data_IF_056278770094
#
_entry.id   IF_056278770094
#
_cell.length_a   1.000
_cell.length_b   1.000
_cell.length_c   1.000
_cell.angle_alpha   90.00
_cell.angle_beta   90.00
_cell.angle_gamma   90.00
#
_symmetry.space_group_name_H-M   'P 1'
#
loop_
_entity.id
_entity.type
_entity.pdbx_description
1 polymer ?
#
# COMPACT_ATOMS: atom_id res chain seq x y z
N UNK A 1 -3.19 17.79 2.28
CA UNK A 1 -2.49 18.47 2.40
C UNK A 1 -2.69 19.57 0.71
N UNK A 2 -2.45 20.67 0.75
CA UNK A 2 -2.25 21.36 -0.29
C UNK A 2 -0.80 21.65 -0.95
N UNK A 3 -0.08 21.56 -2.11
CA UNK A 3 1.08 21.65 -2.15
C UNK A 3 1.78 23.12 -1.75
N UNK A 4 0.52 24.34 -2.09
CA UNK A 4 1.08 25.87 -1.67
C UNK A 4 0.92 25.72 -0.28
N UNK A 5 0.84 24.58 0.67
CA UNK A 5 0.63 25.05 2.39
C UNK A 5 2.25 25.49 2.91
N UNK A 6 2.14 26.59 3.51
CA UNK A 6 3.68 27.35 3.78
C UNK A 6 4.41 25.94 4.86
N UNK A 7 3.70 25.01 5.62
CA UNK A 7 4.49 24.21 6.09
C UNK A 7 5.00 23.07 5.24
N UNK A 8 4.18 22.74 4.11
CA UNK A 8 4.66 21.66 3.35
C UNK A 8 5.60 22.56 2.44
N UNK A 9 6.03 23.42 1.96
CA UNK A 9 7.13 24.33 1.67
C UNK A 9 7.70 24.36 2.45
N UNK A 10 8.04 24.79 3.34
CA UNK A 10 9.22 24.37 4.24
C UNK A 10 9.57 23.05 4.18
N UNK A 11 8.61 21.99 4.22
CA UNK A 11 9.22 20.81 5.01
C UNK A 11 10.37 20.02 3.53
N UNK A 12 9.31 20.50 2.10
CA UNK A 12 9.81 20.33 0.80
C UNK A 12 11.83 20.67 0.77
N UNK A 13 11.34 22.21 1.57
CA UNK A 13 12.76 22.92 1.24
C UNK A 13 13.94 22.10 2.17
N UNK A 14 13.96 21.64 3.40
CA UNK A 14 14.25 21.33 4.16
C UNK A 14 14.30 20.31 3.68
N UNK A 15 13.92 18.84 3.21
CA UNK A 15 14.11 17.90 2.80
C UNK A 15 15.14 17.97 1.32
N UNK A 16 14.74 19.28 0.17
CA UNK A 16 16.06 19.23 -0.82
C UNK A 16 17.91 19.72 0.31
N UNK A 17 17.70 20.37 1.25
CA UNK A 17 18.62 20.92 1.64
C UNK A 17 19.71 19.76 2.64
N UNK A 18 18.63 18.80 3.24
CA UNK A 18 18.79 17.57 3.74
C UNK A 18 19.98 16.70 2.65
N UNK A 19 18.82 16.09 1.06
CA UNK A 19 19.28 15.69 0.26
C UNK A 19 20.64 16.41 -0.35
N UNK A 20 20.62 17.84 -0.49
CA UNK A 20 22.21 18.03 -0.65
C UNK A 20 22.86 18.00 -0.28
N UNK A 21 22.90 18.02 1.40
CA UNK A 21 23.66 18.00 2.35
C UNK A 21 24.33 16.40 2.17
N UNK A 22 23.87 15.91 2.29
CA UNK A 22 24.04 14.51 1.75
C UNK A 22 24.62 13.78 0.28
N UNK A 23 24.43 14.43 -0.41
CA UNK A 23 25.54 14.68 -1.55
C UNK A 23 26.59 14.99 -1.14
N UNK A 24 26.64 16.08 -0.57
CA UNK A 24 28.41 16.78 -0.26
C UNK A 24 29.09 15.56 0.59
N UNK A 25 28.48 15.23 1.64
CA UNK A 25 28.75 14.28 2.95
C UNK A 25 29.65 13.45 2.10
N UNK A 26 28.69 12.91 0.90
CA UNK A 26 29.32 11.71 0.26
C UNK A 26 30.25 11.95 -0.93
N UNK A 27 30.51 13.04 -1.24
CA UNK A 27 31.44 13.60 -2.19
C UNK A 27 32.58 13.73 -1.37
N UNK A 28 32.23 14.27 -0.21
CA UNK A 28 33.30 14.61 0.43
C UNK A 28 34.34 13.15 1.10
N UNK A 29 33.13 12.09 1.46
CA UNK A 29 33.91 10.89 2.07
C UNK A 29 34.73 9.86 1.10
N UNK A 30 34.08 10.18 -0.44
CA UNK A 30 34.39 9.62 -1.80
C UNK A 30 35.79 9.98 -1.64
N UNK A 31 36.37 11.50 -1.62
CA UNK A 31 37.46 11.96 -1.62
C UNK A 31 38.79 12.08 -0.69
N UNK A 32 38.05 11.75 0.38
CA UNK A 32 38.69 11.75 1.59
C UNK A 32 39.24 9.80 1.66
N UNK A 33 38.31 9.11 1.29
CA UNK A 33 38.37 8.08 1.09
C UNK A 33 39.84 7.23 1.53
N UNK A 34 40.30 7.30 2.68
CA UNK A 34 41.58 6.79 2.51
C UNK A 34 41.89 4.99 3.88
N UNK A 35 41.86 3.92 3.15
CA UNK A 35 41.63 2.92 4.07
C UNK A 35 42.71 2.71 5.08
N UNK A 36 43.97 3.02 4.86
CA UNK A 36 45.03 3.28 6.29
C UNK A 36 44.88 4.12 7.51
N UNK A 37 43.66 4.76 7.15
CA UNK A 37 43.05 5.92 8.06
C UNK A 37 41.68 5.27 9.32
N UNK A 38 41.22 4.25 8.68
CA UNK A 38 40.05 3.51 9.36
C UNK A 38 41.10 2.54 10.28
N UNK A 39 39.96 2.68 11.33
CA UNK A 39 40.11 1.19 12.33
C UNK A 39 39.60 0.21 12.06
N UNK A 40 39.90 -1.37 12.56
CA UNK A 40 39.80 -2.13 11.96
C UNK A 40 38.59 -2.67 13.37
N UNK A 41 37.36 -2.79 12.84
CA UNK A 41 36.50 -3.65 14.02
C UNK A 41 36.17 -5.24 13.83
N UNK A 42 37.39 -5.45 14.70
CA UNK A 42 37.38 -7.27 14.98
C UNK A 42 36.03 -7.62 15.08
N UNK A 43 34.52 -7.61 15.55
CA UNK A 43 34.13 -7.95 16.21
C UNK A 43 32.63 -7.89 14.80
N UNK A 44 32.59 -6.50 14.08
CA UNK A 44 31.86 -6.29 13.22
C UNK A 44 31.93 -7.30 12.30
N UNK A 45 30.53 -8.06 11.74
CA UNK A 45 30.17 -8.48 9.98
C UNK A 45 29.24 -7.83 9.75
N UNK A 46 29.41 -7.02 8.44
CA UNK A 46 28.56 -5.94 7.88
C UNK A 46 28.21 -7.09 7.00
N UNK A 47 26.47 -6.96 6.16
CA UNK A 47 25.94 -7.42 5.25
C UNK A 47 25.58 -6.54 4.72
N UNK A 48 26.12 -6.15 3.25
CA UNK A 48 25.86 -5.36 1.71
C UNK A 48 24.75 -6.37 1.39
N UNK A 49 23.21 -5.03 1.05
CA UNK A 49 22.13 -5.93 0.23
C UNK A 49 21.62 -5.17 -0.16
N UNK A 50 21.31 -5.37 -1.53
CA UNK A 50 20.82 -4.81 -2.66
C UNK A 50 19.53 -5.27 -2.64
N UNK A 51 17.99 -4.24 -2.38
CA UNK A 51 16.63 -4.70 -2.52
C UNK A 51 16.13 -3.91 -3.12
N UNK A 52 14.54 -4.59 -3.60
CA UNK A 52 14.11 -3.88 -4.50
C UNK A 52 12.92 -2.95 -3.51
N UNK A 53 12.92 -1.64 -4.10
CA UNK A 53 11.95 -0.02 -3.37
C UNK A 53 10.98 -0.21 -3.61
N UNK A 54 10.33 -0.56 -4.86
CA UNK A 54 9.23 0.02 -5.68
C UNK A 54 9.37 0.11 -7.01
N UNK A 55 8.77 0.56 -7.49
CA UNK A 55 8.74 1.83 -8.46
C UNK A 55 7.96 3.17 -8.37
N UNK A 56 8.80 3.90 -9.10
CA UNK A 56 9.25 5.81 -9.16
C UNK A 56 9.02 6.47 -10.46
N UNK A 57 7.48 7.19 -10.70
CA UNK A 57 7.74 8.18 -11.48
C UNK A 57 8.34 9.45 -11.42
N UNK A 58 8.85 9.61 -10.29
CA UNK A 58 9.90 11.03 -9.82
C UNK A 58 11.26 11.02 -10.96
N UNK A 59 11.26 11.73 -11.94
CA UNK A 59 12.68 11.82 -12.75
C UNK A 59 13.55 12.71 -11.88
N UNK A 60 13.49 13.45 -10.72
CA UNK A 60 14.50 13.97 -9.87
C UNK A 60 15.03 13.60 -9.01
N UNK A 61 14.78 11.96 -9.02
CA UNK A 61 15.92 10.84 -8.31
C UNK A 61 16.80 9.82 -9.72
N UNK A 62 16.79 10.94 -10.78
CA UNK A 62 17.68 9.90 -12.20
C UNK A 62 19.23 10.00 -11.37
N UNK A 63 19.61 9.47 -11.53
CA UNK A 63 21.16 9.07 -11.60
C UNK A 63 21.99 9.82 -11.82
N UNK A 64 22.18 11.38 -12.00
CA UNK A 64 23.05 12.03 -12.20
C UNK A 64 23.50 12.88 -11.09
N UNK A 65 24.24 11.06 -10.30
CA UNK A 65 25.33 11.26 -9.52
C UNK A 65 26.65 11.37 -10.04
N UNK A 66 26.65 11.63 -11.34
CA UNK A 66 27.91 11.72 -12.41
C UNK A 66 27.99 13.47 -12.08
N UNK A 67 29.04 13.32 -11.77
CA UNK A 67 30.01 14.47 -10.62
C UNK A 67 30.48 15.60 -11.85
N UNK A 68 29.56 15.92 -12.92
CA UNK A 68 29.81 16.76 -13.90
C UNK A 68 28.97 18.26 -13.24
N UNK A 69 30.38 18.64 -12.87
CA UNK A 69 30.01 19.99 -12.34
C UNK A 69 29.24 21.00 -12.76
N UNK A 70 28.18 21.29 -12.90
CA UNK A 70 27.45 22.28 -13.48
C UNK A 70 27.81 24.16 -12.62
N UNK A 71 28.81 23.78 -12.38
CA UNK A 71 28.96 25.61 -11.75
C UNK A 71 29.05 26.40 -12.45
N UNK A 72 28.42 26.31 -13.41
CA UNK A 72 27.35 27.42 -14.16
C UNK A 72 25.79 28.61 -13.41
N UNK A 73 26.14 29.25 -12.60
CA UNK A 73 25.31 30.04 -12.34
C UNK A 73 24.69 31.13 -13.46
N UNK A 74 25.42 31.30 -14.31
CA UNK A 74 24.61 32.39 -15.45
C UNK A 74 23.59 31.85 -15.74
N UNK A 75 23.08 30.40 -16.00
CA UNK A 75 22.31 29.51 -16.86
C UNK A 75 20.68 30.62 -16.17
N UNK A 76 20.33 31.81 -16.18
CA UNK A 76 18.93 32.23 -15.91
C UNK A 76 18.13 31.36 -16.68
N UNK A 77 17.11 31.34 -16.23
CA UNK A 77 15.84 30.49 -16.43
C UNK A 77 15.72 30.69 -17.49
N UNK A 78 15.51 29.75 -18.35
CA UNK A 78 15.02 30.37 -19.53
C UNK A 78 13.29 30.16 -19.29
N UNK A 79 13.00 30.75 -19.97
CA UNK A 79 10.70 31.15 -19.32
C UNK A 79 10.49 29.91 -19.80
N UNK A 80 9.70 28.94 -19.01
CA UNK A 80 8.93 28.35 -18.91
C UNK A 80 7.87 28.07 -19.60
N UNK A 81 7.96 27.53 -21.20
CA UNK A 81 7.16 27.34 -22.20
C UNK A 81 5.83 26.49 -21.40
N UNK A 82 4.98 27.24 -21.48
CA UNK A 82 3.52 26.42 -20.58
C UNK A 82 3.23 25.70 -21.46
N UNK A 83 3.47 24.95 -22.42
CA UNK A 83 3.20 24.05 -23.72
C UNK A 83 3.56 22.75 -23.86
N UNK A 84 4.43 21.97 -23.36
CA UNK A 84 4.55 20.44 -22.83
C UNK A 84 3.83 19.97 -21.83
N UNK A 85 2.66 19.51 -22.46
CA UNK A 85 1.96 18.38 -21.92
C UNK A 85 3.28 17.39 -21.20
N UNK A 86 3.02 17.51 -19.71
CA UNK A 86 4.04 16.79 -18.41
C UNK A 86 3.87 14.86 -19.38
N UNK A 87 4.62 14.79 -20.08
CA UNK A 87 4.67 13.20 -20.44
C UNK A 87 5.23 12.90 -19.44
N UNK A 88 4.18 12.29 -18.32
CA UNK A 88 3.99 10.96 -18.02
C UNK A 88 5.50 9.92 -17.93
N UNK A 89 6.36 10.59 -17.26
CA UNK A 89 7.71 9.63 -17.29
C UNK A 89 7.26 8.14 -17.23
N UNK A 90 7.68 7.19 -17.75
CA UNK A 90 7.35 5.60 -17.56
C UNK A 90 7.99 5.49 -15.75
N UNK A 91 7.08 4.39 -15.55
CA UNK A 91 7.43 4.35 -14.13
C UNK A 91 8.98 3.61 -14.44
N UNK A 92 10.05 3.88 -13.18
CA UNK A 92 11.56 3.36 -13.15
C UNK A 92 11.21 2.49 -11.59
N UNK A 93 12.16 1.46 -11.96
CA UNK A 93 12.65 0.62 -11.00
C UNK A 93 13.44 1.43 -9.86
N UNK A 94 13.15 1.40 -8.72
CA UNK A 94 14.07 2.01 -7.29
C UNK A 94 14.63 1.02 -7.10
N UNK A 95 16.43 0.88 -6.38
CA UNK A 95 16.46 -0.66 -5.29
C UNK A 95 17.08 0.35 -4.55
N UNK A 96 17.67 -0.01 -3.32
CA UNK A 96 18.06 0.38 -2.43
C UNK A 96 19.33 -0.52 -1.78
N UNK A 97 20.36 0.18 -1.35
CA UNK A 97 21.34 -0.50 -0.97
C UNK A 97 21.41 -0.31 0.68
N UNK A 98 21.78 -1.60 1.47
CA UNK A 98 21.65 -1.18 2.95
C UNK A 98 23.06 -1.95 3.17
N UNK A 99 23.68 -1.15 4.23
CA UNK A 99 25.04 -2.10 4.94
C UNK A 99 24.54 -2.08 6.04
N UNK A 100 23.87 -3.39 6.88
CA UNK A 100 23.92 -3.93 7.64
C UNK A 100 25.01 -4.55 8.40
N UNK A 101 24.69 -4.19 9.96
CA UNK A 101 26.14 -4.54 11.24
C UNK A 101 25.07 -5.92 11.69
N UNK A 102 26.12 -6.93 11.81
CA UNK A 102 25.05 -8.02 12.42
C UNK A 102 25.98 -8.36 13.63
N UNK A 103 25.20 -7.94 14.35
CA UNK A 103 25.65 -8.49 16.19
C UNK A 103 25.49 -9.63 16.25
N UNK A 104 25.82 -10.86 15.73
CA UNK A 104 25.60 -11.77 16.31
C UNK A 104 23.90 -12.51 16.24
N UNK A 105 23.77 -14.35 16.27
CA UNK A 105 22.98 -14.74 15.60
C UNK A 105 21.19 -14.25 15.98
N UNK A 106 21.07 -13.28 16.71
CA UNK A 106 19.71 -13.27 17.53
C UNK A 106 19.47 -11.50 17.50
N UNK A 107 20.33 -10.57 16.86
CA UNK A 107 20.65 -9.58 16.26
C UNK A 107 18.85 -9.02 15.39
N UNK A 108 17.95 -8.47 16.17
CA UNK A 108 17.30 -7.93 15.25
C UNK A 108 17.51 -7.29 13.11
N UNK A 109 16.54 -8.09 12.85
CA UNK A 109 17.34 -7.60 11.26
C UNK A 109 17.05 -6.71 11.08
N UNK A 110 16.56 -5.49 11.20
CA UNK A 110 15.88 -4.53 10.36
C UNK A 110 16.82 -2.88 10.36
N UNK A 111 17.15 -2.96 11.78
CA UNK A 111 16.82 -1.39 12.51
C UNK A 111 18.91 -1.16 12.41
N UNK A 112 19.25 -2.25 12.62
CA UNK A 112 21.41 -2.02 12.58
C UNK A 112 21.68 -1.45 11.30
N UNK A 113 21.16 -0.72 10.41
CA UNK A 113 21.84 -0.50 8.94
C UNK A 113 22.89 0.98 9.37
N UNK A 114 23.96 0.71 8.93
CA UNK A 114 25.41 1.01 9.24
C UNK A 114 25.21 2.62 8.47
N UNK A 115 24.58 2.42 7.08
CA UNK A 115 24.14 3.28 5.98
C UNK A 115 23.03 2.45 5.01
N UNK A 116 22.14 3.66 4.29
CA UNK A 116 21.19 3.32 3.32
C UNK A 116 21.95 4.33 2.50
N UNK A 117 21.70 3.39 0.60
CA UNK A 117 21.54 4.59 -0.25
C UNK A 117 20.44 4.09 -1.30
N UNK A 118 19.64 5.03 -2.03
CA UNK A 118 18.32 4.77 -3.08
C UNK A 118 19.23 5.23 -3.94
N UNK A 119 18.93 4.15 -5.16
CA UNK A 119 18.95 3.77 -7.10
C UNK A 119 18.33 4.21 -7.91
N UNK A 120 17.98 4.96 -8.80
CA UNK A 120 17.29 4.73 -9.73
C UNK A 120 17.34 3.38 -10.82
N UNK A 121 17.05 2.50 -11.15
CA UNK A 121 17.26 0.94 -11.38
C UNK A 121 18.89 0.46 -10.69
N UNK A 122 18.79 -0.39 -11.27
CA UNK A 122 19.83 -1.15 -10.82
C UNK A 122 21.61 -0.38 -10.59
N UNK A 123 22.13 -0.58 -9.62
CA UNK A 123 23.69 0.42 -9.49
C UNK A 123 24.33 -0.16 -9.87
N UNK A 124 25.56 0.51 -10.76
CA UNK A 124 26.34 -0.11 -11.56
C UNK A 124 27.86 -0.53 -10.35
N UNK A 125 28.39 -1.39 -10.90
CA UNK A 125 29.38 -1.93 -10.23
C UNK A 125 30.17 -0.82 -8.97
N UNK A 126 30.62 0.25 -10.07
CA UNK A 126 31.14 1.52 -8.94
C UNK A 126 30.02 1.98 -7.90
N UNK A 127 28.81 2.31 -8.44
CA UNK A 127 28.07 3.03 -7.42
C UNK A 127 27.84 2.01 -6.23
N UNK A 128 27.70 0.84 -6.26
CA UNK A 128 27.97 -0.07 -5.03
C UNK A 128 29.80 -0.35 -4.74
N UNK A 129 30.85 0.25 -5.18
CA UNK A 129 31.85 -0.04 -4.71
C UNK A 129 31.95 1.62 -4.22
N UNK A 130 31.70 2.33 -4.31
CA UNK A 130 31.36 3.86 -3.51
C UNK A 130 30.44 3.65 -2.33
N UNK A 131 29.51 3.01 -2.51
CA UNK A 131 28.57 2.52 -1.16
C UNK A 131 29.25 1.67 0.13
N UNK A 132 30.16 1.02 -0.57
CA UNK A 132 30.77 0.15 0.61
C UNK A 132 32.04 1.26 1.24
N UNK A 133 32.62 2.43 0.22
CA UNK A 133 33.79 3.00 0.85
C UNK A 133 32.58 4.50 1.97
N UNK A 134 31.93 4.69 1.05
CA UNK A 134 31.22 5.47 2.36
C UNK A 134 30.48 5.20 3.98
N UNK A 135 30.27 3.68 3.34
CA UNK A 135 29.64 2.67 4.19
C UNK A 135 30.85 2.77 5.51
N UNK A 136 32.42 2.74 4.98
CA UNK A 136 33.20 2.66 6.11
C UNK A 136 33.79 4.18 6.58
N UNK A 137 33.69 4.76 5.84
CA UNK A 137 34.15 6.13 5.90
C UNK A 137 33.18 7.60 6.22
N UNK A 138 32.21 7.35 6.35
CA UNK A 138 30.72 8.36 6.85
C UNK A 138 29.27 7.30 7.06
N UNK A 139 29.25 6.50 7.58
CA UNK A 139 28.39 6.11 8.39
C UNK A 139 27.63 6.84 8.92
N UNK A 140 25.80 6.13 9.07
CA UNK A 140 25.20 7.24 10.02
C UNK A 140 25.53 7.49 11.53
N UNK A 141 25.14 8.77 11.57
CA UNK A 141 25.66 9.37 12.91
C UNK A 141 25.82 8.33 14.14
N UNK A 142 25.42 7.58 14.18
CA UNK A 142 25.28 6.56 15.85
C UNK A 142 26.36 5.44 15.40
N UNK A 143 27.17 5.78 14.28
CA UNK A 143 28.32 4.79 13.94
C UNK A 143 29.76 5.39 13.59
N UNK A 144 31.05 4.89 14.28
CA UNK A 144 32.34 5.19 13.85
C UNK A 144 32.67 4.85 12.52
N UNK A 145 33.84 5.69 12.05
CA UNK A 145 34.25 5.01 10.88
C UNK A 145 34.93 4.42 10.97
N UNK A 146 35.22 2.91 10.19
CA UNK A 146 35.76 1.77 10.35
C UNK A 146 35.63 0.44 9.02
N UNK A 147 36.50 -0.60 9.18
CA UNK A 147 36.60 -1.76 8.41
C UNK A 147 35.97 -2.84 9.20
N UNK A 148 35.55 -3.34 8.48
CA UNK A 148 34.40 -4.84 9.57
C UNK A 148 35.59 -6.26 9.55
N UNK A 149 35.61 -6.92 10.23
CA UNK A 149 36.47 -8.00 9.87
C UNK A 149 35.74 -9.23 8.66
N UNK A 150 34.35 -9.01 8.50
CA UNK A 150 33.69 -9.78 7.53
C UNK A 150 32.66 -8.54 6.53
N UNK A 151 33.05 -8.44 5.64
CA UNK A 151 31.93 -8.16 4.61
C UNK A 151 30.97 -9.02 3.49
N UNK A 152 30.18 -9.38 4.35
CA UNK A 152 29.09 -10.48 3.37
C UNK A 152 28.42 -9.61 2.36
N UNK A 153 27.87 -10.14 1.22
CA UNK A 153 27.25 -9.39 0.16
C UNK A 153 26.13 -10.36 -0.18
N UNK A 154 25.04 -9.61 0.01
CA UNK A 154 23.74 -10.76 -0.61
C UNK A 154 23.60 -10.92 -2.28
N UNK A 155 22.84 -12.22 -2.18
CA UNK A 155 22.57 -12.83 -3.40
C UNK A 155 23.25 -11.67 -4.88
N UNK A 156 22.13 -10.53 -4.52
CA UNK A 156 21.41 -9.85 -5.40
C UNK A 156 22.89 -9.23 -6.05
N UNK A 157 23.79 -9.09 -5.24
CA UNK A 157 25.18 -8.35 -5.91
C UNK A 157 25.89 -9.09 -6.52
N UNK A 158 26.02 -10.57 -6.98
CA UNK A 158 26.91 -11.20 -7.33
C UNK A 158 27.28 -10.66 -8.85
N UNK A 159 26.01 -10.48 -9.57
CA UNK A 159 26.50 -9.36 -11.04
C UNK A 159 27.86 -8.58 -10.79
N UNK A 160 27.91 -8.19 -9.64
CA UNK A 160 29.08 -7.01 -9.55
C UNK A 160 30.13 -7.43 -8.94
N UNK A 161 30.52 -8.88 -8.58
CA UNK A 161 31.72 -9.60 -7.94
C UNK A 161 32.90 -9.42 -8.80
N UNK A 162 32.71 -9.57 -10.02
CA UNK A 162 34.57 -9.37 -10.36
C UNK A 162 35.01 -8.01 -10.47
N UNK A 163 33.88 -6.84 -10.18
CA UNK A 163 34.05 -5.67 -10.37
C UNK A 163 34.72 -5.33 -9.65
N UNK A 164 34.35 -5.44 -8.61
CA UNK A 164 34.25 -5.37 -6.86
C UNK A 164 35.34 -5.84 -6.55
N UNK A 165 36.12 -6.97 -7.07
CA UNK A 165 37.35 -7.91 -6.22
C UNK A 165 38.60 -6.99 -5.87
N UNK A 166 38.95 -6.27 -7.43
CA UNK A 166 40.30 -5.63 -6.88
C UNK A 166 40.30 -4.59 -5.57
N UNK A 167 39.06 -3.96 -5.35
CA UNK A 167 38.97 -2.72 -3.67
C UNK A 167 38.64 -3.86 -3.04
N UNK A 168 37.99 -4.94 -2.68
CA UNK A 168 38.05 -6.06 -1.60
C UNK A 168 39.19 -6.72 -1.16
N UNK A 169 39.85 -7.13 -2.53
CA UNK A 169 41.70 -7.37 -2.21
C UNK A 169 42.32 -6.58 -1.46
N UNK A 170 41.91 -5.31 -1.54
CA UNK A 170 42.95 -4.24 -1.25
C UNK A 170 42.53 -3.56 0.32
N UNK A 171 41.79 -4.03 0.89
CA UNK A 171 41.09 -4.22 2.51
C UNK A 171 42.19 -5.17 3.40
N UNK A 172 42.65 -4.49 4.38
CA UNK A 172 43.95 -4.74 5.30
C UNK A 172 43.19 -5.67 5.60
N UNK A 173 44.20 -6.85 6.16
CA UNK A 173 43.74 -8.01 7.43
C UNK A 173 43.34 -7.48 8.43
N UNK A 174 42.52 -8.31 9.03
CA UNK A 174 42.01 -9.54 8.86
C UNK A 174 40.36 -9.55 8.02
N UNK A 175 39.78 -8.11 7.04
CA UNK A 175 38.97 -8.01 6.76
C UNK A 175 39.13 -9.20 5.40
N UNK A 176 37.82 -9.63 5.77
CA UNK A 176 37.37 -10.68 4.91
C UNK A 176 36.24 -10.21 3.96
N UNK A 177 35.73 -11.33 2.68
CA UNK A 177 34.57 -10.47 1.92
C UNK A 177 34.22 -12.41 1.59
N UNK A 178 32.89 -12.26 1.53
CA UNK A 178 31.90 -13.58 1.09
C UNK A 178 30.65 -12.78 0.48
N UNK A 179 30.47 -13.63 -0.87
CA UNK A 179 29.36 -13.25 -1.50
C UNK A 179 28.25 -14.82 -1.47
N UNK A 180 27.47 -14.60 -1.29
CA UNK A 180 25.99 -15.56 -1.27
C UNK A 180 25.93 -15.96 -2.27
N UNK A 181 26.05 -17.44 -1.80
CA UNK A 181 25.55 -18.45 -3.19
C UNK A 181 24.38 -19.12 -3.59
N UNK A 182 23.90 -19.26 -4.34
CA UNK A 182 22.50 -19.54 -4.86
C UNK A 182 21.99 -20.31 -3.23
N UNK A 183 22.88 -21.24 -3.43
CA UNK A 183 22.02 -22.48 -2.78
C UNK A 183 22.22 -21.76 -1.00
N UNK A 184 22.85 -20.71 -0.36
CA UNK A 184 22.34 -20.11 0.96
C UNK A 184 21.36 -18.63 0.91
N UNK A 185 21.24 -18.73 -0.74
CA UNK A 185 19.76 -17.62 -0.73
C UNK A 185 18.38 -18.46 -0.40
N UNK A 186 18.84 -19.66 -1.37
CA UNK A 186 17.42 -20.54 -1.65
C UNK A 186 17.13 -20.68 -0.07
N UNK A 187 18.38 -21.55 0.56
CA UNK A 187 18.29 -21.60 2.04
C UNK A 187 17.39 -20.74 2.58
N UNK A 188 18.31 -19.17 2.60
CA UNK A 188 17.56 -18.27 3.61
C UNK A 188 16.23 -17.82 3.35
N UNK A 189 15.63 -17.94 1.81
CA UNK A 189 14.11 -17.48 1.42
C UNK A 189 13.33 -19.12 2.02
N UNK A 190 13.63 -19.80 1.77
CA UNK A 190 13.00 -21.24 2.58
C UNK A 190 13.11 -21.23 3.69
N UNK A 191 14.45 -20.26 4.75
CA UNK A 191 13.72 -20.10 5.99
C UNK A 191 13.05 -18.48 6.61
N UNK A 192 13.05 -18.14 5.57
CA UNK A 192 12.20 -16.33 5.96
C UNK A 192 10.80 -17.06 5.70
N UNK A 193 10.60 -18.08 4.74
CA UNK A 193 9.18 -18.47 4.11
C UNK A 193 7.99 -18.55 5.59
N UNK A 194 8.18 -19.27 5.79
CA UNK A 194 7.72 -20.33 7.59
C UNK A 194 7.38 -19.11 8.31
N UNK A 195 9.01 -18.30 8.57
CA UNK A 195 8.86 -17.01 9.52
C UNK A 195 7.46 -15.71 8.82
N UNK A 196 7.83 -15.35 7.81
CA UNK A 196 6.98 -14.16 7.16
C UNK A 196 5.41 -15.32 7.29
N UNK A 197 5.10 -16.37 7.18
CA UNK A 197 3.65 -17.57 6.97
C UNK A 197 3.30 -17.05 8.78
N UNK A 198 4.38 -17.15 9.59
CA UNK A 198 3.67 -17.23 10.97
C UNK A 198 3.48 -15.98 11.33
N UNK A 199 3.77 -15.03 11.14
CA UNK A 199 3.78 -13.54 11.19
C UNK A 199 2.63 -12.58 10.53
N UNK A 200 2.23 -13.28 9.21
CA UNK A 200 1.20 -13.20 8.56
C UNK A 200 0.23 -13.46 9.09
N UNK A 201 -0.20 -14.59 9.82
CA UNK A 201 -1.25 -15.34 10.32
C UNK A 201 -0.81 -14.67 11.67
N UNK A 202 -0.34 -13.91 12.57
CA UNK A 202 -0.20 -13.34 13.93
C UNK A 202 -1.16 -12.33 13.63
N UNK A 203 -0.83 -11.37 12.37
CA UNK A 203 -1.26 -10.26 11.64
C UNK A 203 -2.84 -10.30 11.57
N UNK A 204 -3.06 -11.21 10.68
CA UNK A 204 -4.40 -11.70 10.41
C UNK A 204 -5.47 -12.07 11.25
N UNK A 205 -4.86 -12.60 12.60
CA UNK A 205 -5.20 -13.44 13.95
C UNK A 205 -5.74 -12.21 14.68
N UNK A 206 -4.77 -10.91 14.91
CA UNK A 206 -5.02 -9.42 15.51
C UNK A 206 -6.10 -8.41 14.65
N UNK A 207 -6.13 -8.18 13.82
CA UNK A 207 -6.92 -7.99 12.83
C UNK A 207 -8.23 -8.47 12.63
N UNK A 208 -8.40 -9.61 12.90
CA UNK A 208 -9.59 -10.37 13.12
C UNK A 208 -10.67 -9.98 14.58
N UNK A 209 -9.19 -10.37 15.91
CA UNK A 209 -10.01 -10.00 16.99
C UNK A 209 -10.56 -8.43 17.33
N UNK A 210 -9.89 -7.71 16.61
CA UNK A 210 -9.65 -6.16 16.48
C UNK A 210 -11.21 -5.77 15.95
N UNK A 211 -11.81 -6.43 14.50
CA UNK A 211 -12.62 -6.66 13.81
C UNK A 211 -14.01 -6.97 15.18
N UNK A 212 -14.14 -8.13 15.78
CA UNK A 212 -14.59 -8.55 16.26
C UNK A 212 -15.54 -7.55 17.48
N UNK A 213 -14.13 -7.42 17.98
CA UNK A 213 -14.49 -6.20 19.25
C UNK A 213 -14.87 -5.47 18.85
N UNK A 214 -14.88 -4.97 17.50
CA UNK A 214 -15.46 -3.59 16.68
C UNK A 214 -17.12 -3.86 16.38
N UNK A 215 -17.62 -4.95 15.96
CA UNK A 215 -18.81 -5.52 16.03
C UNK A 215 -19.29 -5.88 17.56
N UNK A 216 -18.89 -6.36 18.58
CA UNK A 216 -18.94 -6.30 19.92
C UNK A 216 -19.98 -4.55 20.06
N UNK A 217 -19.08 -3.63 20.32
CA UNK A 217 -18.70 -2.37 20.64
C UNK A 217 -20.06 -1.60 19.77
N UNK A 218 -19.91 -2.18 18.30
CA UNK A 218 -20.91 -1.60 17.09
C UNK A 218 -22.63 -2.43 17.77
N UNK A 219 -22.73 -3.26 18.57
CA UNK A 219 -24.01 -4.58 18.85
C UNK A 219 -24.33 -3.56 19.98
N UNK A 220 -23.41 -2.96 20.63
CA UNK A 220 -23.71 -2.52 21.81
C UNK A 220 -24.29 -1.36 21.74
N UNK A 221 -24.27 -0.29 20.73
CA UNK A 221 -24.17 0.73 20.80
C UNK A 221 -23.29 2.04 20.49
N UNK A 222 -22.33 1.85 21.54
CA UNK A 222 -20.86 2.20 21.23
C UNK A 222 -19.81 2.52 20.09
N UNK A 223 -20.52 3.56 19.40
CA UNK A 223 -19.62 4.05 18.03
C UNK A 223 -18.64 4.32 18.09
N UNK A 224 -17.89 5.43 18.79
CA UNK A 224 -16.67 5.49 19.28
C UNK A 224 -15.94 4.40 19.21
N UNK A 225 -16.15 3.46 20.15
CA UNK A 225 -15.43 2.50 20.38
C UNK A 225 -15.26 1.30 19.13
N UNK A 226 -16.76 1.08 18.57
CA UNK A 226 -16.63 0.72 17.35
C UNK A 226 -15.50 0.99 15.97
N UNK A 227 -15.62 2.39 16.24
CA UNK A 227 -15.03 3.10 14.68
C UNK A 227 -13.17 3.09 15.53
N UNK A 228 -12.77 2.83 16.39
CA UNK A 228 -11.21 2.84 17.33
C UNK A 228 -11.04 1.59 16.84
N UNK A 229 -11.62 0.51 17.38
CA UNK A 229 -11.46 -0.73 16.77
C UNK A 229 -11.72 -0.99 15.29
N UNK A 230 -11.87 -0.42 14.62
CA UNK A 230 -12.44 -0.98 13.53
C UNK A 230 -10.62 -0.31 12.63
N UNK A 231 -10.48 0.58 13.62
CA UNK A 231 -9.19 1.72 12.57
C UNK A 231 -8.24 1.24 12.76
N UNK A 232 -8.13 0.50 14.19
CA UNK A 232 -6.95 -0.38 14.71
C UNK A 232 -6.72 -1.96 13.67
N UNK A 233 -8.03 -2.61 13.73
CA UNK A 233 -8.02 -3.77 12.33
C UNK A 233 -7.20 -3.33 11.02
N UNK A 234 -8.23 -1.83 10.24
CA UNK A 234 -7.45 -1.64 8.99
C UNK A 234 -5.94 -1.32 9.00
N UNK A 235 -5.66 -0.19 10.21
CA UNK A 235 -3.97 -0.25 10.40
C UNK A 235 -3.04 -1.46 10.14
N UNK A 236 -3.62 -2.46 10.94
CA UNK A 236 -2.98 -3.95 10.97
C UNK A 236 -2.70 -4.45 9.36
N UNK A 237 -3.70 -4.52 8.44
CA UNK A 237 -3.73 -5.10 7.30
C UNK A 237 -3.59 -4.12 6.79
N UNK A 238 -3.37 -3.33 6.72
CA UNK A 238 -2.85 -1.65 5.64
C UNK A 238 -1.09 -2.35 5.96
N UNK A 239 -0.56 -2.32 6.90
CA UNK A 239 0.91 -2.93 7.23
C UNK A 239 1.23 -4.24 6.53
N UNK A 240 0.66 -5.28 6.25
CA UNK A 240 0.33 -6.25 5.77
C UNK A 240 0.73 -5.94 4.10
N UNK A 241 -0.09 -5.10 3.86
CA UNK A 241 -0.29 -4.86 2.43
C UNK A 241 0.97 -3.97 1.89
N UNK A 242 1.26 -3.46 3.01
CA UNK A 242 2.89 -2.52 2.27
C UNK A 242 3.98 -3.68 2.30
N UNK A 243 3.98 -3.95 3.73
CA UNK A 243 5.42 -4.60 3.85
C UNK A 243 5.73 -5.79 2.73
N UNK A 244 4.42 -6.00 1.90
CA UNK A 244 4.81 -7.39 0.92
C UNK A 244 5.22 -8.78 1.93
N UNK A 245 4.51 -8.92 2.96
CA UNK A 245 5.40 -9.94 3.47
C UNK A 245 5.16 -11.52 3.50
N UNK A 246 4.19 -11.00 1.76
CA UNK A 246 4.03 -12.51 1.22
C UNK A 246 4.17 -12.41 -0.65
N UNK A 247 4.90 -12.95 -1.25
CA UNK A 247 4.40 -13.35 -2.60
C UNK A 247 3.90 -13.98 -3.07
N UNK A 248 2.83 -14.39 -1.93
CA UNK A 248 1.93 -15.20 -2.73
C UNK A 248 0.35 -14.30 -2.66
N UNK A 249 -0.24 -14.37 -3.80
CA UNK A 249 -1.40 -14.05 -4.49
C UNK A 249 -2.16 -14.20 -3.65
N UNK A 250 -3.04 -15.56 -3.07
CA UNK A 250 -3.93 -15.71 -2.16
C UNK A 250 -3.41 -14.97 -0.78
N UNK A 251 -2.46 -14.47 -0.32
CA UNK A 251 -2.70 -13.55 1.22
C UNK A 251 -3.24 -12.51 1.09
N UNK A 252 -2.91 -11.45 -0.37
CA UNK A 252 -2.93 -10.48 -0.51
C UNK A 252 -4.75 -10.58 -0.97
N UNK A 253 -5.21 -11.69 -1.34
CA UNK A 253 -6.56 -11.71 -1.34
C UNK A 253 -7.40 -11.90 -0.18
N UNK A 254 -6.96 -12.56 0.74
CA UNK A 254 -7.41 -12.66 2.05
C UNK A 254 -7.42 -11.44 3.13
N UNK A 255 -6.44 -11.05 2.57
CA UNK A 255 -5.90 -9.76 3.09
C UNK A 255 -7.36 -8.56 3.08
N UNK A 256 -7.08 -8.53 1.36
CA UNK A 256 -8.12 -7.43 1.20
C UNK A 256 -9.28 -7.69 1.39
N UNK A 257 -10.12 -9.06 1.27
CA UNK A 257 -11.30 -9.40 1.30
C UNK A 257 -11.66 -9.31 3.26
N UNK A 258 -10.57 -8.88 3.96
CA UNK A 258 -10.87 -8.79 5.29
C UNK A 258 -10.93 -7.17 5.67
N UNK A 259 -9.90 -6.54 4.57
CA UNK A 259 -9.82 -5.04 5.34
C UNK A 259 -11.11 -4.70 4.15
N UNK A 260 -12.11 -4.97 3.22
CA UNK A 260 -12.83 -4.41 2.40
C UNK A 260 -13.92 -4.52 3.73
N UNK A 261 -14.37 -6.07 4.31
CA UNK A 261 -15.21 -5.94 5.64
C UNK A 261 -14.65 -4.69 6.85
N UNK A 262 -13.79 -4.54 6.90
CA UNK A 262 -13.55 -3.53 8.27
C UNK A 262 -14.22 -1.96 7.91
N UNK A 263 -13.77 -2.02 6.19
CA UNK A 263 -14.15 -0.47 5.87
C UNK A 263 -15.63 -0.58 5.83
N UNK A 264 -16.23 -1.43 5.27
CA UNK A 264 -17.42 -1.70 5.12
C UNK A 264 -18.52 -1.48 6.92
N UNK A 265 -17.54 -2.26 8.09
CA UNK A 265 -18.20 -2.21 9.25
C UNK A 265 -18.10 -0.70 9.60
N UNK A 266 -16.74 0.01 9.42
CA UNK A 266 -16.70 1.57 9.99
C UNK A 266 -17.83 2.70 8.95
N UNK A 267 -18.45 2.17 7.88
CA UNK A 267 -19.61 2.73 7.09
C UNK A 267 -20.50 2.87 7.76
N UNK A 268 -20.83 1.19 8.01
CA UNK A 268 -22.22 1.43 9.34
C UNK A 268 -22.02 1.98 10.46
N UNK A 269 -20.88 1.98 11.15
CA UNK A 269 -20.49 1.83 12.21
C UNK A 269 -21.01 3.74 12.34
N UNK A 270 -20.62 4.60 11.50
CA UNK A 270 -20.74 6.36 11.37
C UNK A 270 -22.09 6.28 10.93
N UNK A 271 -22.85 5.13 11.11
CA UNK A 271 -24.54 5.71 10.70
C UNK A 271 -25.05 5.49 11.82
N UNK A 272 -24.57 4.67 12.62
CA UNK A 272 -25.33 4.24 14.03
C UNK A 272 -25.88 5.41 15.01
N UNK A 273 -27.08 5.18 15.10
CA UNK A 273 -27.90 6.00 15.81
C UNK A 273 -27.58 6.35 17.62
N UNK A 274 -26.97 7.37 17.72
CA UNK A 274 -26.52 7.52 19.35
C UNK A 274 -27.23 8.85 19.83
N UNK A 275 -27.71 8.20 20.75
CA UNK A 275 -28.38 9.76 21.36
C UNK A 275 -27.89 11.17 21.85
N UNK A 276 -28.17 12.15 20.91
CA UNK A 276 -27.86 13.41 21.12
C UNK A 276 -26.49 13.56 19.88
N UNK A 277 -25.82 12.50 19.05
CA UNK A 277 -24.99 12.71 17.96
C UNK A 277 -25.28 12.57 16.40
N UNK A 278 -24.86 13.42 15.90
CA UNK A 278 -25.37 13.40 14.67
C UNK A 278 -24.97 12.12 13.35
N UNK A 279 -25.32 11.34 13.15
CA UNK A 279 -24.85 10.28 11.98
C UNK A 279 -23.76 10.75 10.83
N UNK A 280 -22.40 10.23 10.17
CA UNK A 280 -21.40 10.84 9.73
C UNK A 280 -21.68 10.49 8.16
N UNK A 281 -23.02 10.44 7.82
CA UNK A 281 -23.16 9.95 6.07
C UNK A 281 -21.98 10.45 5.98
N UNK A 282 -21.80 11.68 5.45
CA UNK A 282 -20.66 11.59 4.54
C UNK A 282 -19.28 10.57 4.58
N UNK A 283 -18.76 10.60 5.66
CA UNK A 283 -17.93 9.30 6.41
C UNK A 283 -18.00 8.38 6.05
N UNK A 284 -19.16 7.81 5.92
CA UNK A 284 -20.04 6.77 5.90
C UNK A 284 -19.71 6.19 4.24
N UNK A 285 -20.31 7.66 3.27
CA UNK A 285 -20.20 7.26 1.99
C UNK A 285 -18.23 6.97 1.80
N UNK A 286 -17.83 7.54 2.28
CA UNK A 286 -16.33 7.57 2.09
C UNK A 286 -15.61 5.99 2.47
N UNK A 287 -16.06 5.78 3.44
CA UNK A 287 -15.51 4.31 4.10
C UNK A 287 -16.19 3.01 3.25
N UNK A 288 -17.45 3.44 2.45
CA UNK A 288 -18.01 2.09 1.79
C UNK A 288 -17.51 2.17 0.44
N UNK A 289 -17.13 3.52 -0.42
CA UNK A 289 -16.15 3.60 -1.15
C UNK A 289 -14.91 3.06 -0.99
N UNK A 290 -14.22 3.22 -0.24
CA UNK A 290 -12.80 2.60 0.23
C UNK A 290 -12.96 0.49 0.54
N UNK A 291 -13.90 0.25 0.82
CA UNK A 291 -14.55 -1.33 1.11
C UNK A 291 -14.62 -1.68 -0.81
N UNK A 292 -15.06 -1.10 -1.57
CA UNK A 292 -15.21 -1.37 -2.96
C UNK A 292 -14.09 -0.99 -3.75
N UNK A 293 -13.54 -0.17 -3.28
CA UNK A 293 -11.58 -0.27 -3.87
C UNK A 293 -10.80 -1.15 -3.78
N UNK A 294 -10.69 -1.27 -2.41
CA UNK A 294 -10.36 -2.42 -1.76
C UNK A 294 -10.62 -3.61 -2.26
N UNK A 295 -12.02 -3.99 -2.32
CA UNK A 295 -12.32 -5.48 -3.08
C UNK A 295 -14.04 -4.72 -3.44
N UNK A 296 -13.93 -4.87 -4.79
CA UNK A 296 -15.32 -4.36 -5.89
C UNK A 296 -16.15 -5.30 -5.84
N UNK A 297 -16.02 -7.09 -5.52
CA UNK A 297 -16.78 -7.63 -5.53
C UNK A 297 -17.49 -7.82 -4.37
N UNK A 298 -17.35 -7.05 -2.69
CA UNK A 298 -17.64 -7.16 -1.98
C UNK A 298 -19.18 -6.60 -1.70
N UNK A 299 -20.35 -7.93 -1.87
CA UNK A 299 -21.62 -7.03 -2.22
C UNK A 299 -22.08 -6.46 -0.71
N UNK A 300 -21.95 -6.65 0.52
CA UNK A 300 -22.40 -5.61 1.28
C UNK A 300 -21.49 -4.48 1.35
N UNK A 301 -20.56 -4.03 1.05
CA UNK A 301 -19.94 -2.66 0.64
C UNK A 301 -21.03 -2.02 -0.10
N UNK A 302 -21.23 -2.48 -1.37
CA UNK A 302 -22.56 -1.77 -2.53
C UNK A 302 -23.69 -1.66 -1.66
N UNK A 303 -24.31 -2.42 -0.36
CA UNK A 303 -25.25 -2.27 0.84
C UNK A 303 -24.96 -0.41 1.46
N UNK A 304 -24.05 -1.38 2.04
CA UNK A 304 -23.21 0.15 3.00
C UNK A 304 -23.31 1.55 2.32
N UNK A 305 -23.10 1.55 1.00
CA UNK A 305 -22.72 2.88 0.18
C UNK A 305 -23.78 3.38 -0.10
N UNK A 306 -25.18 2.51 -0.51
CA UNK A 306 -26.84 2.90 -0.57
C UNK A 306 -27.23 3.33 0.14
N UNK A 307 -26.86 2.68 1.33
CA UNK A 307 -27.44 3.33 2.73
C UNK A 307 -26.74 4.38 3.35
N UNK A 308 -25.28 5.27 3.02
CA UNK A 308 -24.44 6.47 3.37
C UNK A 308 -25.80 7.10 2.39
N UNK A 309 -25.65 6.69 0.64
CA UNK A 309 -26.76 7.83 0.21
C UNK A 309 -27.98 8.07 0.55
N UNK A 310 -28.59 6.90 1.16
CA UNK A 310 -30.14 7.29 2.05
C UNK A 310 -29.83 8.35 2.68
N UNK A 311 -28.80 7.94 4.14
CA UNK A 311 -28.84 9.07 4.96
C UNK A 311 -28.36 10.55 4.63
N UNK A 312 -27.81 10.58 3.30
CA UNK A 312 -27.31 12.01 2.34
C UNK A 312 -28.47 12.45 1.96
N UNK A 313 -30.10 11.61 1.80
CA UNK A 313 -31.23 11.95 0.89
C UNK A 313 -30.83 11.56 -0.56
N UNK A 314 -29.86 10.70 -0.91
CA UNK A 314 -29.40 11.00 -2.71
C UNK A 314 -29.86 9.46 -2.64
N UNK A 315 -31.37 9.49 -3.05
CA UNK A 315 -32.25 8.40 -3.44
C UNK A 315 -31.46 7.63 -4.72
N UNK A 316 -30.88 8.66 -5.83
CA UNK A 316 -31.00 7.67 -7.11
C UNK A 316 -29.13 7.55 -6.85
N UNK A 317 -28.36 8.18 -6.30
CA UNK A 317 -26.84 7.56 -6.30
C UNK A 317 -27.38 6.36 -4.92
N UNK A 318 -28.31 6.65 -4.42
CA UNK A 318 -28.21 4.84 -3.63
C UNK A 318 -29.00 3.44 -4.45
N UNK A 319 -29.66 4.16 -5.75
CA UNK A 319 -30.25 2.40 -6.43
C UNK A 319 -28.98 2.14 -7.39
N UNK A 320 -28.06 4.12 -7.62
CA UNK A 320 -27.27 3.45 -8.85
C UNK A 320 -26.12 3.01 -8.14
N UNK A 321 -25.93 2.50 -6.52
CA UNK A 321 -24.44 2.15 -6.18
C UNK A 321 -25.15 0.43 -5.93
N UNK A 322 -26.42 -0.16 -5.98
CA UNK A 322 -27.17 -1.38 -5.89
C UNK A 322 -26.60 -1.46 -7.77
N UNK A 323 -26.89 -1.12 -8.41
CA UNK A 323 -26.87 -1.65 -9.62
C UNK A 323 -25.41 -1.57 -10.03
N UNK A 324 -24.50 -0.74 -10.04
CA UNK A 324 -23.26 -0.79 -9.89
C UNK A 324 -22.31 -2.88 -9.85
N UNK A 325 -22.98 -2.96 -8.02
CA UNK A 325 -22.83 -4.07 -8.00
C UNK A 325 -23.26 -5.22 -8.80
N UNK A 326 -24.87 -5.40 -9.05
CA UNK A 326 -25.31 -5.98 -9.75
C UNK A 326 -24.56 -6.21 -11.38
N UNK A 327 -24.46 -5.14 -11.81
CA UNK A 327 -23.65 -4.90 -12.83
C UNK A 327 -22.66 -6.08 -12.99
N UNK A 328 -21.60 -6.26 -12.13
CA UNK A 328 -20.48 -7.34 -12.14
C UNK A 328 -21.37 -8.30 -11.93
N UNK A 329 -20.35 -9.36 -12.89
CA UNK A 329 -20.26 -10.72 -13.28
C UNK A 329 -20.59 -12.01 -12.14
N UNK A 330 -19.24 -11.82 -11.06
CA UNK A 330 -19.45 -12.53 -9.82
C UNK A 330 -20.66 -12.00 -8.83
N UNK A 331 -21.66 -10.67 -8.69
CA UNK A 331 -22.61 -10.50 -7.75
C UNK A 331 -23.94 -9.99 -8.79
N UNK A 332 -24.50 -10.51 -10.28
CA UNK A 332 -24.91 -10.46 -10.97
C UNK A 332 -26.20 -11.25 -10.31
N UNK A 333 -26.22 -12.22 -10.08
CA UNK A 333 -27.02 -13.32 -9.00
C UNK A 333 -27.16 -13.10 -7.78
N UNK A 334 -26.52 -11.88 -6.97
CA UNK A 334 -26.76 -11.70 -5.95
C UNK A 334 -27.93 -11.52 -5.30
N UNK A 335 -29.07 -12.16 -4.69
CA UNK A 335 -30.52 -11.81 -4.51
C UNK A 335 -30.49 -10.86 -3.64
N UNK A 336 -29.63 -10.93 -2.37
CA UNK A 336 -29.85 -9.72 -1.25
C UNK A 336 -29.13 -8.20 -1.69
N UNK A 337 -28.63 -7.76 -3.11
CA UNK A 337 -28.78 -6.86 -3.25
C UNK A 337 -29.78 -6.40 -4.37
N UNK A 338 -30.74 -7.57 -4.84
CA UNK A 338 -31.82 -7.47 -5.89
C UNK A 338 -33.36 -6.73 -5.10
N UNK A 339 -33.33 -7.43 -3.76
CA UNK A 339 -34.04 -7.62 -2.73
C UNK A 339 -34.00 -5.57 -2.37
N UNK A 340 -32.33 -5.69 -2.38
CA UNK A 340 -32.25 -4.17 -1.71
C UNK A 340 -32.87 -2.76 -2.43
N UNK A 341 -32.26 -3.04 -4.10
CA UNK A 341 -32.61 -2.69 -4.93
C UNK A 341 -34.02 -1.97 -5.11
N UNK A 342 -35.15 -3.62 -4.99
CA UNK A 342 -36.38 -3.67 -4.88
C UNK A 342 -36.85 -2.55 -3.99
N UNK A 343 -36.27 -2.78 -2.17
CA UNK A 343 -36.57 -1.98 -1.03
C UNK A 343 -36.58 -0.40 -1.70
N UNK A 344 -35.35 0.25 -2.23
CA UNK A 344 -35.13 1.54 -2.75
C UNK A 344 -36.15 1.77 -4.02
N UNK A 345 -36.53 0.85 -4.99
CA UNK A 345 -37.48 1.63 -5.80
C UNK A 345 -38.76 1.74 -5.31
N UNK A 346 -39.46 0.65 -4.16
CA UNK A 346 -40.66 0.69 -3.62
C UNK A 346 -40.95 1.35 -2.22
N UNK A 347 -39.89 2.18 -1.60
CA UNK A 347 -39.97 2.79 -0.23
C UNK A 347 -40.02 1.79 0.83
N UNK A 348 -39.78 1.11 0.23
CA UNK A 348 -39.23 -0.53 1.62
C UNK A 348 -40.82 -1.24 1.39
N UNK A 349 -41.85 -0.82 0.75
CA UNK A 349 -43.17 -1.82 0.59
C UNK A 349 -43.01 -2.92 -0.18
N UNK A 350 -41.98 -3.09 -0.65
CA UNK A 350 -41.56 -4.63 -1.84
C UNK A 350 -42.62 -4.10 -3.04
N UNK A 351 -42.60 -5.45 -3.72
CA UNK A 351 -43.32 -5.26 -5.20
C UNK A 351 -44.66 -4.95 -4.69
N UNK A 352 -45.81 -4.68 -5.77
CA UNK A 352 -47.19 -4.26 -6.13
C UNK A 352 -47.23 -5.66 -5.67
N UNK A 353 -48.79 -5.76 -5.36
CA UNK A 353 -49.00 -6.77 -5.50
C UNK A 353 -50.48 -6.90 -6.38
N UNK A 354 -51.25 -5.88 -6.90
CA UNK A 354 -51.76 -6.13 -7.70
C UNK A 354 -51.27 -5.97 -8.90
N UNK A 355 -52.34 -6.87 -10.07
CA UNK A 355 -51.64 -6.47 -11.05
C UNK A 355 -51.20 -5.04 -11.78
N UNK A 356 -52.48 -4.24 -11.87
CA UNK A 356 -52.06 -3.20 -12.49
C UNK A 356 -50.99 -2.01 -11.93
N UNK A 357 -50.65 -2.29 -10.91
CA UNK A 357 -49.51 -1.63 -10.09
C UNK A 357 -48.32 -2.53 -10.22
N UNK A 358 -48.10 -3.39 -10.19
CA UNK A 358 -47.13 -4.26 -10.69
C UNK A 358 -46.60 -3.84 -12.78
N UNK A 359 -47.34 -3.65 -13.26
CA UNK A 359 -46.89 -3.12 -14.43
C UNK A 359 -46.53 -1.92 -14.45
N UNK A 360 -47.45 -0.86 -13.77
CA UNK A 360 -47.43 0.56 -13.44
C UNK A 360 -45.91 0.91 -13.33
N UNK A 361 -45.42 0.14 -12.18
CA UNK A 361 -44.37 0.49 -11.71
C UNK A 361 -42.89 -0.32 -12.44
N UNK A 362 -42.97 -1.55 -13.22
CA UNK A 362 -42.33 -2.38 -13.68
C UNK A 362 -41.97 -1.30 -15.27
N UNK A 363 -43.15 -0.30 -15.69
CA UNK A 363 -42.82 0.54 -16.55
C UNK A 363 -42.44 2.18 -15.86
N UNK A 364 -42.18 2.22 -14.82
CA UNK A 364 -42.03 3.70 -14.35
C UNK A 364 -40.13 3.71 -14.70
N UNK A 365 -39.84 4.65 -14.78
CA UNK A 365 -38.76 5.72 -15.18
C UNK A 365 -37.43 5.02 -14.81
N UNK A 366 -37.47 4.52 -13.42
CA UNK A 366 -35.93 4.66 -12.41
C UNK A 366 -36.04 2.66 -12.75
N UNK A 367 -37.52 1.92 -13.07
CA UNK A 367 -37.45 0.06 -12.85
C UNK A 367 -36.75 0.21 -14.65
N UNK A 368 -37.40 1.53 -15.83
CA UNK A 368 -37.12 1.08 -17.15
C UNK A 368 -35.96 0.99 -17.38
N UNK A 369 -34.87 1.97 -17.30
CA UNK A 369 -33.30 2.34 -16.73
C UNK A 369 -32.83 0.84 -16.68
N UNK A 370 -33.13 0.32 -16.17
CA UNK A 370 -32.80 -1.15 -15.82
C UNK A 370 -32.94 -2.43 -16.43
N UNK A 371 -33.13 -2.39 -17.91
CA UNK A 371 -33.98 -3.28 -18.63
C UNK A 371 -32.58 -4.34 -19.02
N UNK A 372 -31.12 -3.91 -18.55
CA UNK A 372 -30.19 -4.83 -19.31
C UNK A 372 -29.38 -5.22 -18.02
N UNK A 373 -29.84 -5.16 -16.64
CA UNK A 373 -29.29 -5.61 -15.66
C UNK A 373 -29.76 -7.24 -15.45
N UNK A 374 -30.69 -8.17 -15.78
CA UNK A 374 -30.76 -9.21 -15.88
C UNK A 374 -30.54 -10.35 -14.76
N UNK A 375 -30.57 -11.24 -14.67
CA UNK A 375 -30.10 -11.66 -13.18
C UNK A 375 -30.91 -12.25 -12.33
N UNK A 376 -30.11 -11.59 -10.73
CA UNK A 376 -30.75 -12.21 -9.70
C UNK A 376 -32.63 -11.30 -9.84
N UNK A 377 -32.20 -9.64 -10.17
CA UNK A 377 -33.30 -8.81 -10.45
C UNK A 377 -33.88 -9.12 -11.11
N UNK A 378 -34.28 -9.40 -12.18
CA UNK A 378 -34.86 -9.92 -13.27
C UNK A 378 -35.24 -11.27 -12.74
N UNK A 379 -34.85 -12.34 -12.21
CA UNK A 379 -35.56 -13.58 -11.96
C UNK A 379 -36.23 -13.17 -10.53
N UNK A 380 -36.21 -12.12 -9.41
CA UNK A 380 -37.17 -11.30 -8.41
C UNK A 380 -38.61 -11.24 -9.08
N UNK A 381 -38.69 -10.22 -10.39
CA UNK A 381 -39.84 -9.65 -10.35
C UNK A 381 -40.30 -10.46 -11.58
N UNK A 382 -39.81 -11.09 -11.69
CA UNK A 382 -40.43 -12.75 -13.03
C UNK A 382 -40.92 -13.33 -12.38
N UNK A 383 -40.49 -13.58 -10.80
CA UNK A 383 -41.27 -14.69 -10.19
C UNK A 383 -42.53 -14.36 -9.44
N UNK A 384 -42.22 -12.47 -8.96
CA UNK A 384 -43.56 -12.46 -8.69
C UNK A 384 -44.63 -11.82 -9.65
N UNK A 385 -44.34 -11.48 -11.06
CA UNK A 385 -45.67 -11.70 -11.68
C UNK A 385 -45.98 -13.09 -12.31
N UNK A 386 -45.29 -14.02 -11.99
CA UNK A 386 -46.31 -15.51 -11.67
C UNK A 386 -47.01 -15.64 -11.11
N UNK A 387 -46.59 -14.80 -9.77
CA UNK A 387 -47.55 -15.15 -8.18
C UNK A 387 -48.52 -14.72 -8.65
N UNK A 388 -48.61 -13.29 -9.02
CA UNK A 388 -49.73 -12.60 -9.07
C UNK A 388 -50.81 -13.03 -10.43
N UNK A 389 -50.30 -13.54 -11.36
CA UNK A 389 -50.86 -14.03 -12.68
C UNK A 389 -51.56 -14.77 -12.54
N UNK A 390 -51.06 -16.23 -10.89
CA UNK A 390 -51.83 -17.54 -10.72
C UNK A 390 -53.03 -16.78 -9.37
N UNK A 391 -53.11 -15.72 -8.78
CA UNK A 391 -54.08 -15.51 -7.90
C UNK A 391 -54.86 -14.87 -8.59
N UNK A 392 -55.01 -13.57 -9.54
CA UNK A 392 -55.92 -13.35 -10.86
C UNK A 392 -56.76 -14.40 -11.38
N UNK A 393 -56.40 -15.46 -11.33
CA UNK A 393 -57.17 -16.47 -11.96
C UNK A 393 -58.41 -17.29 -11.35
#
# INVERSE_FOLDING_TARGET
MHLDDPDVQTFLRESKKRVAKQKEERRKALAEFDIDKLEIDFAAVWLISLEYAGLTTDPKLDDDWDLEDVDDPETEAAPASDSDSEKESEPKQKFQLYCYIRDGPDADDGMNSRHIEEFIGLPTSKQVEDFIKVSMAAPLEIYEPSIPRTLAFSYNLNPHRTALLPFLHSLPFPCNHIFETAEIHQRMADQAYPVGERRYREYIELATKLKDAGNEAYSGGNREEALEKYREAIYELDKLLLKSLSEAPERDKETKELLAVCWANTSAAKLLDVHGEAKDAEGARNAAEKALEVNGDYAKGYVRLARAFEALNDRNSAQEAIVRGLRRSSLRDHFGLADHLISLQTDGKGLPTGKDQFQAWLNSEPVSRLSDLGGAWEKRWRQHEKTITIQTL
#
